data_IF_501224096551
#
_entry.id   IF_501224096551
#
_cell.length_a   1.000
_cell.length_b   1.000
_cell.length_c   1.000
_cell.angle_alpha   90.00
_cell.angle_beta   90.00
_cell.angle_gamma   90.00
#
_symmetry.space_group_name_H-M   'P 1'
#
loop_
_entity.id
_entity.type
_entity.pdbx_description
1 polymer ?
#
# COMPACT_ATOMS: atom_id res chain seq x y z
N UNK A 1 31.92 -19.38 -133.66
CA UNK A 1 33.19 -20.35 -133.14
C UNK A 1 33.55 -19.80 -131.87
N UNK A 2 33.50 -21.26 -130.70
CA UNK A 2 33.87 -21.12 -129.82
C UNK A 2 32.37 -21.18 -128.46
N UNK A 3 32.50 -22.39 -127.72
CA UNK A 3 31.76 -22.36 -126.40
C UNK A 3 32.36 -22.07 -125.75
N UNK A 4 32.29 -21.56 -123.91
CA UNK A 4 32.45 -22.02 -123.17
C UNK A 4 31.43 -22.01 -122.08
N UNK A 5 31.43 -22.97 -121.53
CA UNK A 5 30.24 -23.29 -120.08
C UNK A 5 30.43 -22.96 -118.95
N UNK A 6 29.42 -22.56 -118.11
CA UNK A 6 29.69 -22.11 -117.18
C UNK A 6 30.66 -22.85 -115.75
N UNK A 7 31.12 -21.78 -114.83
CA UNK A 7 32.05 -22.49 -114.06
C UNK A 7 31.14 -22.97 -112.79
N UNK A 8 31.15 -24.31 -112.49
CA UNK A 8 30.81 -25.09 -111.18
C UNK A 8 30.73 -24.56 -109.71
N UNK A 9 31.51 -23.01 -109.59
CA UNK A 9 32.29 -22.82 -108.61
C UNK A 9 31.31 -22.06 -107.21
N UNK A 10 30.75 -21.55 -107.67
CA UNK A 10 29.67 -20.11 -107.08
C UNK A 10 28.34 -20.82 -106.13
N UNK A 11 27.97 -22.29 -106.58
CA UNK A 11 27.20 -23.05 -105.90
C UNK A 11 27.18 -23.63 -104.94
N UNK A 12 28.32 -24.22 -104.87
CA UNK A 12 28.84 -25.35 -103.97
C UNK A 12 29.74 -24.15 -102.68
N UNK A 13 30.30 -22.73 -103.10
CA UNK A 13 30.78 -21.68 -101.97
C UNK A 13 29.74 -21.53 -100.91
N UNK A 14 28.51 -21.16 -102.44
CA UNK A 14 27.22 -20.56 -101.38
C UNK A 14 26.73 -21.21 -100.21
N UNK A 15 26.54 -22.69 -101.00
CA UNK A 15 25.90 -23.85 -99.77
C UNK A 15 27.24 -24.29 -98.81
N UNK A 16 28.11 -23.85 -98.76
CA UNK A 16 29.14 -24.17 -97.83
C UNK A 16 29.21 -22.85 -96.85
N UNK A 17 28.76 -21.73 -97.27
CA UNK A 17 28.77 -20.99 -96.46
C UNK A 17 27.17 -20.64 -95.57
N UNK A 18 26.66 -20.99 -96.55
CA UNK A 18 24.78 -21.49 -95.54
C UNK A 18 25.10 -22.32 -94.76
N UNK A 19 25.45 -23.80 -94.62
CA UNK A 19 25.88 -24.55 -93.74
C UNK A 19 27.10 -24.00 -92.94
N UNK A 20 28.01 -23.06 -93.19
CA UNK A 20 28.46 -22.77 -92.19
C UNK A 20 28.03 -21.93 -91.09
N UNK A 21 27.19 -21.20 -91.67
CA UNK A 21 26.78 -19.94 -90.84
C UNK A 21 25.22 -20.70 -90.20
N UNK A 22 24.61 -22.10 -90.66
CA UNK A 22 23.62 -22.91 -89.71
C UNK A 22 24.57 -23.49 -88.88
N UNK A 23 25.75 -24.26 -89.05
CA UNK A 23 26.37 -24.91 -88.17
C UNK A 23 27.14 -24.36 -86.86
N UNK A 24 27.20 -23.00 -87.16
CA UNK A 24 27.71 -21.73 -86.08
C UNK A 24 26.56 -21.10 -85.18
N UNK A 25 25.69 -21.81 -85.61
CA UNK A 25 24.13 -20.97 -85.09
C UNK A 25 23.65 -21.98 -84.22
N UNK A 26 23.79 -23.27 -83.96
CA UNK A 26 23.96 -24.08 -82.99
C UNK A 26 24.04 -24.40 -81.84
N UNK A 27 25.23 -23.40 -81.30
CA UNK A 27 25.78 -23.00 -79.98
C UNK A 27 25.36 -22.36 -78.94
N UNK A 28 24.67 -22.45 -78.47
CA UNK A 28 24.38 -21.81 -76.66
C UNK A 28 23.15 -20.84 -76.81
N UNK A 29 21.85 -21.10 -77.15
CA UNK A 29 20.28 -20.75 -76.68
C UNK A 29 20.14 -21.50 -75.59
N UNK A 30 20.57 -20.77 -74.10
CA UNK A 30 19.98 -21.57 -73.20
C UNK A 30 18.52 -20.76 -72.82
N UNK A 31 17.30 -22.21 -73.60
CA UNK A 31 16.05 -21.69 -73.79
C UNK A 31 15.23 -22.11 -72.41
N UNK A 32 14.67 -21.06 -71.97
CA UNK A 32 13.76 -21.60 -70.74
C UNK A 32 12.57 -22.22 -71.11
N UNK A 33 12.24 -23.63 -70.35
CA UNK A 33 11.46 -24.42 -70.24
C UNK A 33 9.89 -24.07 -70.00
N UNK A 34 9.14 -23.54 -71.52
CA UNK A 34 7.66 -23.34 -70.72
C UNK A 34 6.85 -24.67 -70.54
N UNK A 35 5.98 -24.53 -69.66
CA UNK A 35 4.92 -25.82 -69.71
C UNK A 35 3.63 -24.93 -69.79
N UNK A 36 2.45 -25.07 -71.02
CA UNK A 36 1.72 -24.48 -71.17
C UNK A 36 1.55 -22.84 -70.79
N UNK A 37 2.96 -22.31 -71.60
CA UNK A 37 2.51 -20.86 -71.93
C UNK A 37 3.90 -20.58 -72.82
N UNK A 38 3.71 -19.83 -73.80
CA UNK A 38 4.59 -19.61 -75.08
C UNK A 38 5.46 -18.33 -74.86
N UNK A 39 5.20 -18.09 -73.02
CA UNK A 39 6.08 -16.68 -73.01
C UNK A 39 6.81 -17.11 -71.45
N UNK A 40 7.71 -17.81 -71.19
CA UNK A 40 8.02 -18.49 -69.80
C UNK A 40 8.50 -16.94 -69.27
N UNK A 41 8.48 -16.70 -68.06
CA UNK A 41 8.94 -15.36 -67.30
C UNK A 41 10.76 -15.33 -67.42
N UNK A 42 10.91 -14.06 -67.85
CA UNK A 42 12.61 -14.35 -68.48
C UNK A 42 13.21 -14.18 -66.86
N UNK A 43 12.45 -14.24 -65.46
CA UNK A 43 13.67 -14.74 -64.58
C UNK A 43 13.40 -16.23 -64.19
N UNK A 44 13.01 -16.92 -64.96
CA UNK A 44 12.75 -18.53 -64.43
C UNK A 44 13.25 -19.56 -65.63
N UNK A 45 13.53 -20.67 -65.08
CA UNK A 45 14.46 -21.71 -65.91
C UNK A 45 12.90 -22.34 -66.43
N UNK A 46 12.55 -22.50 -65.44
CA UNK A 46 10.98 -23.31 -65.98
C UNK A 46 10.08 -23.11 -64.98
N UNK A 47 8.77 -22.25 -66.35
CA UNK A 47 7.55 -21.93 -66.10
C UNK A 47 6.38 -22.87 -66.43
N UNK A 48 5.36 -23.06 -65.45
CA UNK A 48 4.31 -24.00 -65.70
C UNK A 48 2.84 -23.23 -65.18
N UNK A 49 2.04 -22.87 -66.28
CA UNK A 49 0.91 -21.94 -66.64
C UNK A 49 0.02 -23.16 -66.18
N UNK A 50 -1.09 -22.69 -65.69
CA UNK A 50 -2.26 -23.77 -65.18
C UNK A 50 -3.34 -22.95 -64.14
N UNK A 51 -4.25 -23.05 -64.69
CA UNK A 51 -5.28 -22.66 -63.54
C UNK A 51 -6.15 -23.47 -62.66
N UNK A 52 -6.16 -24.70 -63.02
CA UNK A 52 -6.53 -25.71 -62.33
C UNK A 52 -6.04 -26.98 -62.32
N UNK A 53 -4.32 -26.69 -62.62
CA UNK A 53 -3.48 -27.99 -62.31
C UNK A 53 -2.07 -27.60 -61.70
N UNK A 54 -1.60 -28.39 -60.55
CA UNK A 54 -0.08 -27.74 -59.96
C UNK A 54 0.48 -29.06 -60.80
N UNK A 55 1.61 -28.78 -60.36
CA UNK A 55 3.54 -29.61 -60.68
C UNK A 55 3.44 -31.09 -59.00
N UNK A 56 3.58 -31.89 -60.00
CA UNK A 56 3.57 -33.20 -59.10
C UNK A 56 5.17 -33.10 -59.33
N UNK A 57 5.91 -32.97 -57.73
CA UNK A 57 7.30 -33.17 -57.64
C UNK A 57 7.45 -34.50 -56.94
N UNK A 58 8.54 -34.82 -57.59
CA UNK A 58 9.05 -35.94 -57.01
C UNK A 58 8.56 -36.52 -55.45
N UNK A 59 8.03 -38.15 -55.38
CA UNK A 59 7.54 -38.31 -54.25
C UNK A 59 8.19 -39.30 -53.98
N UNK A 60 9.17 -39.03 -52.59
CA UNK A 60 10.07 -40.08 -52.30
C UNK A 60 10.14 -40.29 -50.28
N UNK A 61 10.22 -41.36 -50.35
CA UNK A 61 9.35 -42.24 -49.10
C UNK A 61 10.93 -41.67 -47.98
N UNK A 62 11.33 -40.63 -47.34
CA UNK A 62 12.37 -40.91 -46.91
C UNK A 62 12.63 -41.65 -45.64
N UNK A 63 13.91 -41.90 -45.02
CA UNK A 63 13.88 -42.70 -43.83
C UNK A 63 14.59 -42.16 -42.49
N UNK A 64 14.46 -40.54 -42.80
CA UNK A 64 15.05 -39.57 -41.71
C UNK A 64 15.60 -38.29 -42.15
N UNK A 65 15.64 -37.21 -41.18
CA UNK A 65 15.92 -35.99 -41.62
C UNK A 65 17.48 -35.99 -42.20
N UNK A 66 17.85 -36.78 -41.89
CA UNK A 66 19.81 -36.89 -42.95
C UNK A 66 19.36 -37.89 -44.06
N UNK A 67 18.37 -38.03 -44.44
CA UNK A 67 18.62 -39.33 -45.26
C UNK A 67 19.19 -39.01 -47.11
N UNK A 68 20.30 -39.75 -46.87
CA UNK A 68 21.35 -39.53 -47.39
C UNK A 68 21.35 -40.59 -49.02
N UNK A 69 20.64 -41.77 -48.52
CA UNK A 69 20.58 -42.60 -49.15
C UNK A 69 19.39 -43.29 -50.11
N UNK A 70 18.37 -42.63 -49.84
CA UNK A 70 16.94 -42.87 -50.62
C UNK A 70 17.38 -41.97 -51.79
N UNK A 71 17.65 -40.65 -51.92
CA UNK A 71 18.80 -40.24 -53.01
C UNK A 71 19.62 -40.10 -52.74
N UNK A 72 21.03 -40.46 -53.52
CA UNK A 72 22.22 -40.93 -52.76
C UNK A 72 22.94 -39.13 -53.68
N UNK A 73 23.79 -38.46 -52.89
CA UNK A 73 24.47 -37.11 -52.93
C UNK A 73 23.16 -36.10 -53.69
N UNK A 74 21.99 -35.88 -52.40
CA UNK A 74 21.00 -35.09 -53.05
C UNK A 74 21.37 -33.38 -52.96
N UNK A 75 21.27 -32.79 -54.31
CA UNK A 75 21.98 -31.45 -54.46
C UNK A 75 21.24 -30.86 -52.96
N UNK A 76 22.02 -29.43 -53.48
CA UNK A 76 21.18 -28.44 -52.42
C UNK A 76 20.21 -27.44 -53.18
N UNK A 77 18.99 -27.45 -52.11
CA UNK A 77 17.71 -27.06 -53.18
C UNK A 77 17.22 -28.04 -54.00
N UNK A 78 17.35 -29.12 -54.02
CA UNK A 78 16.50 -30.42 -54.39
C UNK A 78 14.98 -30.42 -53.70
N UNK A 79 14.09 -30.38 -54.07
CA UNK A 79 12.89 -30.64 -53.38
C UNK A 79 12.08 -31.52 -54.12
N UNK A 80 10.97 -32.39 -52.97
CA UNK A 80 10.68 -33.34 -52.76
C UNK A 80 9.45 -33.71 -52.30
N UNK A 81 8.38 -34.24 -52.49
CA UNK A 81 7.15 -34.33 -51.70
C UNK A 81 7.85 -35.25 -50.76
N UNK A 82 7.85 -35.88 -49.76
CA UNK A 82 7.91 -36.89 -48.86
C UNK A 82 7.04 -37.16 -48.37
N UNK A 83 6.52 -38.55 -48.35
CA UNK A 83 5.23 -39.27 -48.02
C UNK A 83 5.34 -40.31 -47.26
N UNK A 84 6.93 -40.36 -46.57
CA UNK A 84 6.89 -41.62 -45.31
C UNK A 84 6.39 -40.34 -43.83
N UNK A 85 6.67 -41.34 -42.33
CA UNK A 85 6.61 -40.73 -41.46
C UNK A 85 7.79 -41.28 -40.45
N UNK A 86 8.76 -41.52 -41.14
CA UNK A 86 10.16 -42.26 -40.28
C UNK A 86 10.98 -41.29 -39.95
N UNK A 87 11.63 -41.57 -39.13
CA UNK A 87 12.51 -40.03 -38.17
C UNK A 87 12.41 -39.33 -37.88
N UNK A 88 11.64 -38.78 -37.38
CA UNK A 88 10.81 -37.89 -37.02
C UNK A 88 10.22 -36.79 -38.24
N UNK A 89 9.92 -37.19 -39.54
CA UNK A 89 9.41 -36.44 -40.79
C UNK A 89 7.95 -36.93 -40.74
N UNK A 90 7.08 -35.75 -41.30
CA UNK A 90 6.16 -36.14 -41.55
C UNK A 90 5.84 -35.87 -43.36
N UNK A 91 4.59 -36.60 -43.64
CA UNK A 91 4.54 -36.15 -45.13
C UNK A 91 4.49 -35.04 -45.48
N UNK A 92 5.21 -33.88 -46.86
CA UNK A 92 5.06 -32.98 -47.25
C UNK A 92 6.21 -32.70 -48.36
N UNK A 93 6.03 -31.09 -48.48
CA UNK A 93 7.58 -30.95 -48.84
C UNK A 93 8.50 -30.37 -48.63
N UNK A 94 9.56 -31.04 -49.04
CA UNK A 94 10.78 -30.84 -48.19
C UNK A 94 12.24 -30.48 -49.65
N UNK A 95 12.87 -30.10 -48.79
CA UNK A 95 14.17 -28.97 -49.76
C UNK A 95 15.64 -29.69 -48.68
N UNK A 96 16.68 -30.05 -49.72
CA UNK A 96 17.79 -30.50 -48.92
C UNK A 96 18.76 -29.49 -49.18
N UNK A 97 19.52 -29.10 -47.21
CA UNK A 97 20.21 -27.76 -47.71
C UNK A 97 21.92 -28.04 -47.41
N UNK A 98 21.54 -29.42 -47.84
CA UNK A 98 23.11 -29.92 -48.33
C UNK A 98 23.52 -30.52 -46.82
N UNK A 99 23.13 -30.73 -45.92
CA UNK A 99 22.99 -31.99 -45.03
C UNK A 99 21.70 -32.52 -43.94
N UNK A 100 20.78 -31.75 -44.37
CA UNK A 100 19.59 -32.18 -43.74
C UNK A 100 18.14 -32.11 -44.90
N UNK A 101 17.23 -32.84 -44.81
CA UNK A 101 15.92 -32.37 -45.08
C UNK A 101 15.21 -31.34 -44.65
N UNK A 102 14.56 -30.12 -44.99
CA UNK A 102 13.86 -29.10 -44.50
C UNK A 102 12.22 -29.23 -45.10
N UNK A 103 11.62 -29.25 -44.30
CA UNK A 103 10.11 -29.30 -44.74
C UNK A 103 10.23 -27.24 -45.06
N UNK A 104 9.18 -27.72 -46.30
CA UNK A 104 8.59 -26.22 -46.28
C UNK A 104 7.64 -25.91 -45.70
N UNK A 105 7.27 -25.53 -44.31
CA UNK A 105 6.61 -25.22 -43.79
C UNK A 105 4.93 -24.43 -44.22
N UNK A 106 3.79 -24.63 -44.83
CA UNK A 106 2.96 -23.75 -44.70
C UNK A 106 2.57 -22.83 -43.52
N UNK A 107 2.62 -21.52 -42.85
CA UNK A 107 2.66 -20.77 -42.07
C UNK A 107 0.84 -20.15 -42.00
N UNK A 108 0.21 -20.65 -42.98
CA UNK A 108 -1.19 -20.44 -43.30
C UNK A 108 -2.13 -21.40 -42.54
N UNK A 109 -1.79 -21.65 -41.18
CA UNK A 109 -3.02 -22.64 -40.37
C UNK A 109 -2.70 -23.08 -39.29
N UNK A 110 -3.57 -22.05 -38.58
CA UNK A 110 -3.47 -22.38 -37.10
C UNK A 110 -3.90 -23.46 -36.63
N UNK A 111 -3.24 -24.66 -36.45
CA UNK A 111 -2.92 -25.92 -35.69
C UNK A 111 -2.05 -27.04 -36.62
N UNK A 112 -1.01 -27.00 -36.14
CA UNK A 112 0.05 -28.35 -36.35
C UNK A 112 1.44 -28.39 -36.98
N UNK A 113 2.46 -28.08 -36.25
CA UNK A 113 3.51 -28.62 -36.42
C UNK A 113 4.60 -28.32 -37.77
N UNK A 114 4.76 -27.01 -37.13
CA UNK A 114 5.98 -26.54 -38.66
C UNK A 114 6.69 -25.26 -37.75
N UNK A 115 7.11 -24.86 -36.53
CA UNK A 115 7.75 -23.45 -36.42
C UNK A 115 7.02 -22.52 -35.88
N UNK A 116 5.70 -22.84 -35.12
CA UNK A 116 4.52 -22.07 -34.53
C UNK A 116 5.07 -21.25 -33.44
N UNK A 117 6.26 -20.71 -33.42
CA UNK A 117 7.07 -20.17 -32.06
C UNK A 117 6.03 -18.57 -31.87
N UNK A 118 5.17 -18.21 -32.54
CA UNK A 118 4.33 -17.40 -32.10
C UNK A 118 2.52 -17.36 -31.34
N UNK A 119 2.32 -16.34 -30.41
CA UNK A 119 0.77 -16.55 -29.83
C UNK A 119 -0.23 -16.35 -30.50
N UNK A 120 -1.30 -17.44 -30.68
CA UNK A 120 -2.21 -17.21 -31.50
C UNK A 120 -3.35 -15.91 -31.72
N UNK A 121 -3.80 -15.19 -32.11
CA UNK A 121 -4.37 -14.13 -32.08
C UNK A 121 -5.74 -14.94 -31.50
N UNK A 122 -6.62 -16.38 -32.01
CA UNK A 122 -7.48 -16.98 -31.50
C UNK A 122 -7.14 -18.20 -30.00
N UNK A 123 -5.80 -17.45 -29.49
CA UNK A 123 -6.00 -18.40 -28.58
C UNK A 123 -4.52 -19.53 -28.58
N UNK A 124 -3.71 -19.79 -27.81
CA UNK A 124 -3.14 -21.12 -27.54
C UNK A 124 -4.07 -22.31 -26.43
N UNK A 125 -3.66 -23.45 -27.35
CA UNK A 125 -3.80 -24.48 -26.30
C UNK A 125 -2.83 -24.89 -25.33
N UNK A 126 -2.73 -24.61 -23.74
CA UNK A 126 -1.46 -25.05 -23.31
C UNK A 126 -1.31 -26.25 -22.43
N UNK A 127 -0.69 -26.96 -22.30
CA UNK A 127 -0.60 -28.10 -21.71
C UNK A 127 1.13 -27.91 -20.71
N UNK A 128 1.61 -28.38 -19.70
CA UNK A 128 2.49 -27.99 -18.75
C UNK A 128 3.94 -27.69 -19.29
N UNK A 129 3.92 -28.03 -20.37
CA UNK A 129 5.03 -27.61 -21.17
C UNK A 129 5.55 -26.20 -21.66
N UNK A 130 4.46 -25.68 -21.84
CA UNK A 130 4.34 -24.89 -22.46
C UNK A 130 4.15 -23.56 -21.38
N UNK A 131 4.68 -21.98 -22.02
CA UNK A 131 4.75 -20.73 -21.53
C UNK A 131 4.74 -19.50 -22.37
N UNK A 132 4.16 -18.67 -21.49
CA UNK A 132 4.78 -17.26 -21.84
C UNK A 132 5.68 -16.62 -21.44
N UNK A 133 6.96 -16.38 -21.80
CA UNK A 133 8.15 -16.06 -20.73
C UNK A 133 9.78 -16.50 -21.89
N UNK A 134 10.15 -16.21 -21.00
CA UNK A 134 11.53 -16.26 -21.56
C UNK A 134 12.22 -17.53 -20.99
N UNK A 135 13.42 -18.13 -21.39
CA UNK A 135 14.52 -18.94 -20.90
C UNK A 135 15.63 -18.53 -20.57
N UNK A 136 15.87 -17.49 -20.01
CA UNK A 136 17.26 -17.06 -19.90
C UNK A 136 16.78 -15.92 -18.61
N UNK A 137 17.81 -15.55 -17.45
CA UNK A 137 17.49 -14.78 -16.17
C UNK A 137 17.35 -13.24 -16.47
N UNK A 138 16.64 -13.15 -17.90
CA UNK A 138 15.85 -11.44 -18.11
C UNK A 138 14.52 -11.96 -18.07
N UNK A 139 13.96 -10.34 -17.35
CA UNK A 139 12.42 -9.82 -17.12
C UNK A 139 11.87 -10.18 -18.81
N UNK A 140 10.47 -10.82 -18.18
CA UNK A 140 9.65 -10.70 -19.54
C UNK A 140 9.12 -8.96 -19.32
N UNK A 141 9.26 -8.79 -20.76
CA UNK A 141 8.82 -7.11 -20.72
C UNK A 141 7.08 -7.19 -21.73
N UNK A 142 6.02 -6.61 -21.46
CA UNK A 142 4.92 -6.45 -22.22
C UNK A 142 4.88 -5.10 -22.67
N UNK A 143 5.04 -4.46 -23.75
CA UNK A 143 4.69 -3.42 -24.62
C UNK A 143 3.68 -2.88 -25.36
N UNK A 144 3.10 -2.01 -25.33
CA UNK A 144 2.35 -0.86 -25.89
C UNK A 144 2.93 -0.15 -26.67
N UNK A 145 2.79 0.44 -27.91
CA UNK A 145 3.57 0.71 -28.99
C UNK A 145 4.85 1.84 -28.82
N UNK A 146 5.61 0.33 -28.37
CA UNK A 146 7.14 0.12 -27.75
C UNK A 146 7.63 0.48 -26.55
N UNK A 147 6.37 1.32 -25.65
CA UNK A 147 6.73 1.88 -24.47
C UNK A 147 6.62 0.26 -23.92
N UNK A 148 7.32 0.28 -22.33
CA UNK A 148 6.90 -0.96 -21.46
C UNK A 148 5.64 -0.82 -21.06
N UNK A 149 4.89 -1.63 -20.75
CA UNK A 149 3.85 -1.79 -19.75
C UNK A 149 3.57 -2.82 -18.46
N UNK A 150 4.59 -3.61 -18.87
CA UNK A 150 4.50 -4.45 -17.63
C UNK A 150 5.78 -5.20 -17.40
N UNK A 151 6.36 -5.44 -16.64
CA UNK A 151 7.55 -6.09 -16.28
C UNK A 151 7.49 -7.53 -15.57
N UNK A 152 8.04 -8.47 -15.62
CA UNK A 152 8.38 -9.70 -14.66
C UNK A 152 9.35 -9.59 -14.58
N UNK A 153 10.30 -9.43 -13.51
CA UNK A 153 12.05 -9.72 -13.30
C UNK A 153 11.92 -11.07 -12.44
N UNK A 154 13.17 -11.51 -13.00
CA UNK A 154 13.37 -12.94 -12.60
C UNK A 154 13.95 -12.94 -10.73
N UNK A 155 14.11 -11.95 -10.23
CA UNK A 155 14.26 -11.50 -8.92
C UNK A 155 12.74 -11.05 -8.14
N UNK A 156 11.78 -11.27 -8.92
CA UNK A 156 10.56 -11.48 -8.29
C UNK A 156 9.95 -10.03 -8.82
N UNK A 157 10.49 -8.82 -8.88
CA UNK A 157 10.23 -8.04 -9.29
C UNK A 157 9.01 -7.80 -10.44
N UNK A 158 7.87 -6.66 -9.91
CA UNK A 158 6.91 -6.94 -10.56
C UNK A 158 6.25 -4.88 -10.92
N UNK A 159 6.31 -4.79 -12.16
CA UNK A 159 6.28 -3.30 -12.80
C UNK A 159 4.89 -3.71 -13.35
N UNK A 160 4.01 -2.73 -13.45
CA UNK A 160 2.65 -2.92 -14.01
C UNK A 160 1.92 -1.18 -14.25
N UNK A 161 1.54 -0.64 -15.07
CA UNK A 161 1.61 0.59 -15.77
C UNK A 161 2.63 1.53 -16.41
N UNK A 162 2.30 2.21 -17.03
CA UNK A 162 3.18 3.03 -18.15
C UNK A 162 4.15 4.09 -17.34
N UNK A 163 5.24 3.40 -17.55
CA UNK A 163 6.27 4.03 -16.33
C UNK A 163 6.79 3.73 -15.31
N UNK A 164 5.56 2.37 -14.97
CA UNK A 164 5.97 1.90 -13.30
C UNK A 164 7.44 1.25 -13.28
N UNK A 165 7.90 1.02 -11.90
CA UNK A 165 9.65 1.18 -12.08
C UNK A 165 9.65 -0.21 -10.34
N UNK A 166 10.06 -1.37 -10.85
CA UNK A 166 10.19 -2.49 -10.15
C UNK A 166 11.79 -3.09 -10.06
N UNK A 167 12.70 -2.78 -9.97
CA UNK A 167 14.02 -3.20 -10.60
C UNK A 167 14.60 -3.63 -9.56
N UNK A 168 14.52 -3.98 -8.54
CA UNK A 168 15.29 -4.47 -7.82
C UNK A 168 14.13 -5.77 -6.83
N UNK A 169 15.12 -6.77 -6.27
CA UNK A 169 14.49 -7.68 -5.38
C UNK A 169 12.98 -7.78 -4.82
N UNK A 170 12.17 -8.70 -5.05
CA UNK A 170 11.01 -8.59 -5.03
C UNK A 170 9.77 -6.98 -4.62
N UNK A 171 10.36 -6.66 -5.56
CA UNK A 171 9.84 -5.21 -5.57
C UNK A 171 8.36 -5.14 -6.64
N UNK A 172 7.19 -4.13 -6.07
CA UNK A 172 5.97 -4.37 -6.54
C UNK A 172 5.62 -2.97 -6.79
N UNK A 173 5.76 -2.57 -8.31
CA UNK A 173 5.08 -1.12 -8.59
C UNK A 173 3.91 -1.26 -9.62
N UNK A 174 2.95 -1.20 -9.33
CA UNK A 174 1.53 -0.68 -9.95
C UNK A 174 0.86 0.39 -10.19
N UNK A 175 0.59 1.09 -11.20
CA UNK A 175 -0.01 2.49 -11.36
C UNK A 175 0.89 3.46 -12.30
N UNK A 176 0.86 4.09 -13.35
CA UNK A 176 1.33 5.10 -13.93
C UNK A 176 2.21 5.57 -13.04
N UNK A 177 3.47 5.69 -14.01
CA UNK A 177 4.73 6.42 -12.80
C UNK A 177 4.75 5.67 -11.78
N UNK A 178 4.75 4.69 -10.98
CA UNK A 178 4.52 3.91 -10.00
C UNK A 178 6.12 3.29 -9.27
N UNK A 179 6.59 4.06 -8.18
CA UNK A 179 8.21 3.35 -8.54
C UNK A 179 8.28 2.76 -6.49
N UNK A 180 8.69 1.47 -7.47
CA UNK A 180 9.42 0.81 -6.05
C UNK A 180 10.88 0.37 -6.11
N UNK A 181 11.74 0.94 -6.02
CA UNK A 181 12.86 1.32 -6.53
C UNK A 181 13.73 1.66 -5.58
N UNK A 182 15.28 1.09 -5.71
CA UNK A 182 16.31 1.42 -4.94
C UNK A 182 16.38 0.86 -3.67
N UNK A 183 15.22 0.02 -3.58
CA UNK A 183 15.33 -1.13 -2.02
C UNK A 183 14.61 -2.36 -2.53
N UNK A 184 14.75 -3.36 -1.79
CA UNK A 184 14.49 -4.74 -2.13
C UNK A 184 12.94 -5.17 -0.84
N UNK A 185 12.16 -6.00 -1.27
CA UNK A 185 10.85 -5.69 -0.84
C UNK A 185 9.89 -4.63 -1.03
N UNK A 186 10.35 -3.77 -1.46
CA UNK A 186 9.44 -2.52 -1.62
C UNK A 186 7.72 -2.35 -2.15
N UNK A 187 6.69 -1.61 -1.90
CA UNK A 187 5.70 -2.19 -2.58
C UNK A 187 5.32 -0.63 -3.23
N UNK A 188 5.20 -0.18 -4.36
CA UNK A 188 4.20 1.17 -4.48
C UNK A 188 3.08 0.63 -5.57
N UNK A 189 1.90 1.12 -5.08
CA UNK A 189 0.62 0.65 -5.69
C UNK A 189 0.02 1.87 -5.69
N UNK A 190 -0.14 2.89 -6.73
CA UNK A 190 -1.00 3.65 -7.18
C UNK A 190 -0.36 4.93 -7.89
N UNK A 191 -0.81 5.39 -9.30
CA UNK A 191 -0.04 6.49 -10.11
C UNK A 191 0.24 7.52 -9.43
N UNK A 192 1.36 7.32 -9.49
CA UNK A 192 3.22 8.53 -8.82
C UNK A 192 3.34 7.70 -7.11
N UNK A 193 2.82 6.64 -6.99
CA UNK A 193 3.08 6.10 -5.83
C UNK A 193 4.67 5.87 -5.78
N UNK A 194 5.51 6.39 -4.78
CA UNK A 194 6.78 6.12 -4.68
C UNK A 194 6.93 5.43 -3.26
N UNK A 195 7.92 3.82 -3.17
CA UNK A 195 8.27 3.40 -2.17
C UNK A 195 9.74 3.05 -2.50
N UNK A 196 10.68 4.16 -1.74
CA UNK A 196 11.85 3.84 -1.74
C UNK A 196 13.18 3.24 -1.07
N UNK A 197 12.56 3.09 0.54
CA UNK A 197 12.95 2.50 1.44
C UNK A 197 13.14 0.96 1.86
N UNK A 198 13.66 -0.07 2.11
CA UNK A 198 14.06 -1.08 2.25
C UNK A 198 12.44 -1.96 2.71
N UNK A 199 11.90 -2.69 2.52
CA UNK A 199 10.76 -3.20 2.89
C UNK A 199 9.73 -2.29 2.98
N UNK A 200 9.92 -0.96 2.22
CA UNK A 200 8.41 0.18 2.64
C UNK A 200 7.35 0.10 1.28
N UNK A 201 6.53 0.56 1.96
CA UNK A 201 5.36 0.60 1.36
C UNK A 201 4.32 1.59 0.92
N UNK A 202 4.01 2.04 -0.24
CA UNK A 202 3.15 3.47 -0.44
C UNK A 202 2.32 2.85 -1.32
N UNK A 203 1.17 3.30 -0.73
CA UNK A 203 -0.32 2.73 -1.59
C UNK A 203 -1.81 4.27 -1.55
N UNK A 204 -1.53 4.15 -2.11
CA UNK A 204 -1.99 5.61 -2.71
C UNK A 204 -1.81 6.28 -4.38
N UNK A 205 -2.39 7.43 -4.62
CA UNK A 205 -2.33 8.27 -5.68
C UNK A 205 -0.87 9.23 -5.11
N UNK A 206 0.15 9.18 -5.37
CA UNK A 206 1.31 10.03 -4.99
C UNK A 206 1.44 10.10 -3.45
N UNK A 207 1.25 8.59 -3.06
CA UNK A 207 1.82 8.04 -2.03
C UNK A 207 3.16 7.93 -1.74
N UNK A 208 4.10 8.23 -0.42
CA UNK A 208 5.56 8.59 -0.68
C UNK A 208 5.59 7.79 0.80
N UNK A 209 6.41 6.26 0.43
CA UNK A 209 6.95 5.70 1.35
C UNK A 209 8.70 6.12 1.22
N UNK A 210 9.16 6.83 1.40
CA UNK A 210 10.71 7.38 0.86
C UNK A 210 11.51 6.98 2.03
N UNK A 211 13.17 7.33 1.76
CA UNK A 211 14.16 7.80 2.31
C UNK A 211 14.45 6.43 3.38
N UNK A 212 14.13 5.88 4.05
CA UNK A 212 13.75 5.16 5.08
C UNK A 212 13.01 3.72 4.86
N UNK A 213 14.28 2.76 5.86
CA UNK A 213 13.43 1.23 5.81
C UNK A 213 11.84 1.28 6.44
N UNK A 214 11.30 0.26 6.15
CA UNK A 214 10.10 0.04 6.37
C UNK A 214 8.56 0.95 7.24
N UNK A 215 8.73 2.06 5.86
CA UNK A 215 8.41 2.99 5.74
C UNK A 215 7.08 2.54 5.50
N UNK A 216 5.73 2.83 6.14
CA UNK A 216 4.09 2.91 5.39
C UNK A 216 3.49 4.18 5.29
N UNK A 217 3.40 4.28 3.46
CA UNK A 217 2.07 5.29 3.65
C UNK A 217 1.13 4.95 2.89
N UNK A 218 0.31 5.01 3.36
CA UNK A 218 -1.11 4.46 2.78
C UNK A 218 -2.18 5.80 2.88
N UNK A 219 -2.77 6.16 1.53
CA UNK A 219 -3.49 7.36 1.18
C UNK A 219 -2.94 8.32 0.49
N UNK A 220 -4.05 8.60 -0.72
CA UNK A 220 -3.42 9.93 -1.62
C UNK A 220 -2.78 11.11 -0.65
N UNK A 221 -1.70 11.29 -1.84
CA UNK A 221 -0.68 11.98 -0.85
C UNK A 221 0.00 12.06 0.39
N UNK A 222 -0.09 10.62 1.18
CA UNK A 222 0.48 10.34 2.19
C UNK A 222 2.28 10.14 2.13
N UNK A 223 2.74 11.10 3.38
CA UNK A 223 4.15 10.59 3.13
C UNK A 223 4.26 10.31 4.30
N UNK A 224 5.37 9.10 4.83
CA UNK A 224 6.25 8.41 5.54
C UNK A 224 7.87 8.78 5.08
N UNK A 225 8.63 9.09 5.80
CA UNK A 225 10.02 9.41 5.15
C UNK A 225 11.65 8.71 6.18
N UNK A 226 10.43 8.57 7.20
CA UNK A 226 11.92 8.61 8.56
C UNK A 226 11.87 6.63 8.80
N UNK A 227 12.76 6.29 9.32
CA UNK A 227 13.00 5.19 9.39
C UNK A 227 11.71 4.47 10.52
N UNK A 228 10.80 2.95 10.34
CA UNK A 228 9.50 2.88 10.65
C UNK A 228 8.69 3.86 10.95
N UNK A 229 8.40 4.54 10.26
CA UNK A 229 7.56 5.51 10.08
C UNK A 229 6.19 4.91 9.36
N UNK A 230 5.23 5.33 10.10
CA UNK A 230 3.44 5.29 9.20
C UNK A 230 2.71 6.40 9.03
N UNK A 231 2.21 6.55 8.13
CA UNK A 231 1.34 7.68 7.78
C UNK A 231 -0.20 7.04 6.81
N UNK A 232 -1.28 7.27 7.41
CA UNK A 232 -2.15 6.40 6.85
C UNK A 232 -3.22 7.54 6.85
N UNK A 233 -3.89 8.31 5.66
CA UNK A 233 -4.30 8.98 5.67
C UNK A 233 -4.60 9.87 4.35
N UNK A 234 -5.24 10.92 3.82
CA UNK A 234 -5.15 11.91 2.96
C UNK A 234 -4.17 12.79 2.99
N UNK A 235 -2.77 13.34 2.49
CA UNK A 235 -2.25 13.87 3.08
C UNK A 235 -1.42 14.15 4.79
N UNK A 236 -1.42 12.45 4.96
CA UNK A 236 -0.90 12.18 6.35
C UNK A 236 0.71 12.99 6.36
N UNK A 237 1.37 12.97 7.31
CA UNK A 237 2.80 12.87 7.22
C UNK A 237 3.64 12.01 8.46
N UNK A 238 4.52 11.36 8.51
CA UNK A 238 5.13 10.97 9.14
C UNK A 238 6.73 11.00 8.75
N UNK A 239 7.40 12.06 9.13
CA UNK A 239 8.39 12.70 7.98
C UNK A 239 9.95 13.08 8.69
N UNK A 240 9.66 12.99 9.92
CA UNK A 240 10.92 14.28 10.64
C UNK A 240 11.61 13.09 11.89
N UNK A 241 11.32 12.48 12.32
CA UNK A 241 11.87 11.05 13.03
C UNK A 241 11.81 9.45 13.13
N UNK A 242 11.63 9.32 13.67
CA UNK A 242 11.89 7.58 13.72
C UNK A 242 10.49 7.03 14.39
N UNK A 243 10.11 6.12 14.02
CA UNK A 243 9.11 5.60 14.39
C UNK A 243 7.80 6.20 14.86
N UNK A 244 7.41 6.91 13.88
CA UNK A 244 6.69 8.00 13.95
C UNK A 244 4.98 7.67 13.62
N UNK A 245 4.19 7.72 14.09
CA UNK A 245 2.60 7.37 13.66
C UNK A 245 1.55 8.38 13.13
N UNK A 246 1.51 8.76 11.89
CA UNK A 246 0.39 10.04 12.00
C UNK A 246 -0.51 8.98 11.03
N UNK A 247 -2.23 8.69 11.31
CA UNK A 247 -3.42 8.52 11.57
C UNK A 247 -4.29 9.24 11.11
N UNK A 248 -5.01 9.50 9.99
CA UNK A 248 -5.85 11.05 9.36
C UNK A 248 -5.44 11.60 8.82
N UNK A 249 -6.39 12.60 8.34
CA UNK A 249 -6.71 13.09 7.25
C UNK A 249 -5.74 14.58 7.42
N UNK A 250 -4.67 14.94 7.03
CA UNK A 250 -3.71 15.86 7.32
C UNK A 250 -3.10 15.19 8.85
N UNK A 251 -3.09 14.33 9.74
CA UNK A 251 -2.34 14.28 10.76
C UNK A 251 -0.81 14.42 10.36
N UNK A 252 -0.10 15.03 11.31
CA UNK A 252 1.40 14.92 11.43
C UNK A 252 2.02 14.36 12.47
N UNK A 253 2.75 13.68 12.57
CA UNK A 253 3.66 13.21 13.85
C UNK A 253 5.15 13.50 13.29
N UNK A 254 5.94 14.30 13.81
CA UNK A 254 7.58 14.93 13.99
C UNK A 254 8.44 14.54 14.63
N UNK A 255 7.65 14.16 16.13
CA UNK A 255 8.81 13.79 16.79
C UNK A 255 8.96 12.53 16.79
N UNK A 256 10.11 12.37 17.58
CA UNK A 256 10.37 10.90 17.38
C UNK A 256 9.32 9.85 18.19
N UNK A 257 9.49 8.76 17.80
CA UNK A 257 8.68 7.98 18.41
C UNK A 257 7.05 8.39 18.85
N UNK A 258 6.67 9.36 18.48
CA UNK A 258 5.26 10.33 18.18
C UNK A 258 3.90 9.67 17.45
N UNK A 259 2.76 9.65 18.24
CA UNK A 259 1.84 9.66 17.24
C UNK A 259 0.78 10.12 17.42
N UNK A 260 0.02 10.67 16.43
CA UNK A 260 -0.47 11.48 15.78
C UNK A 260 -2.14 11.11 15.61
N UNK A 261 -3.40 10.80 15.87
CA UNK A 261 -4.43 9.83 15.75
C UNK A 261 -5.53 10.57 15.63
N UNK A 262 -6.06 11.20 14.25
CA UNK A 262 -7.23 12.04 13.76
C UNK A 262 -6.45 13.05 13.52
N UNK A 263 -8.12 13.60 12.16
CA UNK A 263 -8.09 14.76 11.27
C UNK A 263 -7.06 15.80 11.62
N UNK A 264 -5.65 16.10 11.09
CA UNK A 264 -5.30 17.61 11.67
C UNK A 264 -4.33 17.45 13.12
N UNK A 265 -5.01 15.69 13.71
CA UNK A 265 -4.18 15.59 14.95
C UNK A 265 -2.40 15.91 14.73
N UNK A 266 -1.74 16.69 15.92
CA UNK A 266 -0.42 16.96 15.48
C UNK A 266 0.53 16.37 17.04
N UNK A 267 1.55 15.54 16.53
CA UNK A 267 2.36 15.13 17.63
C UNK A 267 4.15 15.83 17.60
N UNK A 268 4.25 16.76 18.06
CA UNK A 268 5.22 17.51 17.33
C UNK A 268 6.70 17.49 18.02
N UNK A 269 6.83 16.73 19.11
CA UNK A 269 8.03 16.06 19.79
C UNK A 269 7.88 14.90 20.44
N UNK A 270 9.46 14.77 20.77
CA UNK A 270 9.38 13.36 21.35
C UNK A 270 8.72 12.57 22.47
N UNK A 271 8.22 11.19 22.30
CA UNK A 271 7.62 10.83 22.98
C UNK A 271 5.82 11.03 23.42
N UNK A 272 5.88 11.78 22.36
CA UNK A 272 4.66 12.84 22.20
C UNK A 272 3.09 11.94 21.39
N UNK A 273 2.35 12.33 22.30
CA UNK A 273 0.94 11.69 22.36
C UNK A 273 -0.39 12.77 21.78
N UNK A 274 -0.70 12.68 20.42
CA UNK A 274 -1.47 13.62 20.15
C UNK A 274 -3.25 12.24 19.78
N UNK A 275 -3.92 12.44 20.63
CA UNK A 275 -5.43 11.86 19.35
C UNK A 275 -6.78 12.57 19.76
N UNK A 276 -7.19 12.82 18.66
CA UNK A 276 -8.25 13.69 18.24
C UNK A 276 -8.14 14.64 17.53
N UNK A 277 -9.53 14.82 16.83
CA UNK A 277 -9.09 15.98 15.52
C UNK A 277 -9.00 17.27 16.34
N UNK A 278 -7.67 17.77 14.95
CA UNK A 278 -6.70 18.80 15.77
C UNK A 278 -6.20 19.18 16.81
N UNK A 279 -6.34 17.76 17.69
CA UNK A 279 -5.58 17.46 18.98
C UNK A 279 -3.89 17.53 18.73
N UNK A 280 -3.37 18.44 19.36
CA UNK A 280 -1.76 18.84 19.62
C UNK A 280 -1.05 18.10 20.95
N UNK A 281 0.16 17.68 20.47
CA UNK A 281 1.09 17.56 21.50
C UNK A 281 2.44 17.88 21.58
N UNK A 282 2.87 19.31 21.69
CA UNK A 282 3.66 19.88 21.31
C UNK A 282 4.84 19.77 21.94
N UNK A 283 5.26 19.06 23.27
CA UNK A 283 6.03 19.25 24.24
C UNK A 283 6.73 17.83 24.68
N UNK A 284 8.12 17.73 24.75
CA UNK A 284 8.60 16.14 25.25
C UNK A 284 7.47 15.31 26.27
N UNK A 285 7.28 14.36 26.02
CA UNK A 285 6.48 13.26 26.61
C UNK A 285 4.94 13.58 26.96
N UNK A 286 4.69 14.94 25.78
CA UNK A 286 3.10 15.25 26.00
C UNK A 286 2.05 14.42 25.76
N UNK A 287 0.80 14.15 26.25
CA UNK A 287 -0.09 13.73 25.85
C UNK A 287 -1.93 14.51 25.97
N UNK A 288 -2.46 14.78 24.66
CA UNK A 288 -3.13 15.26 24.20
C UNK A 288 -4.35 14.82 23.65
N UNK A 289 -5.06 14.13 24.83
CA UNK A 289 -6.50 13.42 24.23
C UNK A 289 -7.71 14.32 24.26
N UNK A 290 -8.40 14.42 23.14
CA UNK A 290 -9.44 15.10 22.57
C UNK A 290 -9.17 15.73 21.60
N UNK A 291 -10.63 16.34 21.32
CA UNK A 291 -11.24 17.04 19.72
C UNK A 291 -10.30 18.78 20.98
N UNK A 292 -9.20 19.13 19.39
CA UNK A 292 -8.91 20.57 20.16
C UNK A 292 -7.97 20.36 21.09
N UNK A 293 -7.55 19.36 22.00
CA UNK A 293 -7.02 18.87 23.15
C UNK A 293 -4.96 19.53 22.91
N UNK A 294 -4.78 20.05 23.59
CA UNK A 294 -3.40 20.93 23.43
C UNK A 294 -2.51 20.51 24.73
N UNK A 295 -1.55 19.61 24.45
CA UNK A 295 -0.57 19.34 25.23
C UNK A 295 0.94 20.48 25.55
N UNK A 296 0.59 21.69 26.40
CA UNK A 296 1.95 22.36 25.86
C UNK A 296 3.10 22.49 26.67
N UNK A 297 3.44 21.79 27.62
CA UNK A 297 4.21 21.30 28.64
C UNK A 297 4.99 20.30 28.43
N UNK A 298 6.25 20.13 29.01
CA UNK A 298 6.57 18.93 28.97
C UNK A 298 6.43 17.76 29.59
N UNK A 299 5.49 16.69 29.84
CA UNK A 299 4.97 15.85 30.65
C UNK A 299 3.80 15.87 30.85
N UNK A 300 3.26 16.75 30.25
CA UNK A 300 1.93 17.09 30.63
C UNK A 300 0.81 16.39 30.09
N UNK A 301 -0.13 15.68 30.34
CA UNK A 301 -1.44 14.65 30.07
C UNK A 301 -2.60 16.25 29.99
N UNK A 302 -3.20 16.03 29.05
CA UNK A 302 -4.59 16.88 28.56
C UNK A 302 -5.22 15.80 28.20
N UNK A 303 -6.41 15.56 28.87
CA UNK A 303 -7.97 14.94 28.59
C UNK A 303 -8.92 16.01 28.49
N UNK A 304 -9.52 16.30 27.04
CA UNK A 304 -10.35 16.89 26.56
C UNK A 304 -9.81 18.33 25.71
N UNK A 305 -10.29 19.27 25.49
CA UNK A 305 -10.19 20.54 24.86
C UNK A 305 -10.34 21.29 26.35
N UNK A 306 -9.29 22.23 26.63
CA UNK A 306 -9.38 23.15 27.04
C UNK A 306 -10.22 24.62 27.81
N UNK A 307 -11.48 24.72 26.94
CA UNK A 307 -12.62 25.18 26.97
C UNK A 307 -13.48 24.63 27.52
N UNK A 308 -13.80 23.51 27.43
CA UNK A 308 -15.19 22.86 28.15
C UNK A 308 -15.35 21.40 27.92
N UNK A 309 -14.26 20.66 27.81
CA UNK A 309 -14.07 19.05 28.03
C UNK A 309 -14.32 18.55 29.86
N UNK A 310 -15.44 17.84 30.25
CA UNK A 310 -15.36 17.21 31.16
C UNK A 310 -14.87 15.63 31.31
N UNK A 311 -14.01 15.14 32.12
CA UNK A 311 -13.72 13.58 32.03
C UNK A 311 -14.62 13.04 32.61
N UNK A 312 -15.31 12.06 32.49
CA UNK A 312 -16.40 11.69 33.26
C UNK A 312 -15.70 10.07 33.72
N UNK A 313 -16.08 9.23 34.62
CA UNK A 313 -14.99 7.96 35.21
C UNK A 313 -16.00 7.56 35.90
N UNK A 314 -16.96 6.42 34.56
CA UNK A 314 -18.22 5.56 35.88
C UNK A 314 -19.37 6.36 35.18
N UNK A 315 -19.36 7.78 34.25
CA UNK A 315 -20.70 8.41 33.95
C UNK A 315 -20.44 9.00 32.28
N UNK A 316 -21.35 8.67 31.82
CA UNK A 316 -21.61 9.13 30.09
C UNK A 316 -21.76 10.38 30.00
N UNK A 317 -22.49 11.13 30.77
CA UNK A 317 -22.97 11.80 30.98
C UNK A 317 -22.56 13.22 32.49
N UNK A 318 -20.97 13.58 32.44
CA UNK A 318 -20.27 14.35 33.40
C UNK A 318 -21.06 15.62 33.48
N UNK A 319 -21.20 15.56 35.16
CA UNK A 319 -21.75 16.69 35.63
C UNK A 319 -21.21 18.05 34.26
N UNK A 320 -21.73 19.05 34.32
CA UNK A 320 -21.12 20.07 33.22
C UNK A 320 -20.33 20.96 34.16
N UNK A 321 -20.80 21.40 35.41
CA UNK A 321 -19.90 22.32 36.45
C UNK A 321 -18.50 21.05 37.11
N UNK A 322 -18.42 20.48 36.54
CA UNK A 322 -16.95 19.49 36.94
C UNK A 322 -15.84 19.54 36.18
N UNK A 323 -14.58 19.30 36.22
CA UNK A 323 -14.34 18.76 35.16
C UNK A 323 -13.59 17.22 34.89
N UNK A 324 -13.86 16.98 36.16
CA UNK A 324 -13.47 15.31 36.59
C UNK A 324 -14.64 14.48 37.97
N UNK A 325 -15.76 14.23 36.77
CA UNK A 325 -17.00 13.81 37.33
C UNK A 325 -16.69 11.83 37.60
N UNK A 326 -16.96 11.62 38.97
CA UNK A 326 -16.57 9.72 39.11
C UNK A 326 -17.59 9.43 39.61
N UNK A 327 -18.56 8.56 38.79
CA UNK A 327 -19.82 8.00 39.68
C UNK A 327 -19.13 6.77 40.54
N UNK A 328 -18.31 7.08 41.35
CA UNK A 328 -18.23 5.53 42.26
C UNK A 328 -16.95 6.24 43.82
N UNK A 329 -16.10 5.17 43.83
CA UNK A 329 -15.43 5.81 44.80
C UNK A 329 -14.41 5.98 44.30
N UNK A 330 -12.99 7.17 44.66
CA UNK A 330 -11.79 7.51 44.37
C UNK A 330 -10.58 6.81 45.56
N UNK A 331 -9.59 6.74 44.92
CA UNK A 331 -8.50 6.96 46.15
C UNK A 331 -7.19 7.46 45.52
N UNK A 332 -6.53 8.55 46.32
CA UNK A 332 -5.53 9.02 46.06
C UNK A 332 -4.14 8.27 46.71
N UNK A 333 -3.24 7.87 45.66
CA UNK A 333 -1.57 7.58 45.99
C UNK A 333 -2.07 6.00 46.69
N UNK A 334 -0.70 5.50 47.11
CA UNK A 334 -0.65 4.19 47.44
C UNK A 334 -1.08 3.81 49.43
N UNK A 335 -0.97 5.15 49.97
CA UNK A 335 -1.82 5.14 51.28
C UNK A 335 -2.91 5.84 51.29
N UNK A 336 -3.45 6.56 50.10
CA UNK A 336 -5.00 7.41 50.60
C UNK A 336 -6.04 5.74 50.86
N UNK A 337 -7.14 6.29 51.65
CA UNK A 337 -8.08 5.58 52.09
C UNK A 337 -9.01 5.70 50.83
N UNK A 338 -10.19 5.02 50.43
CA UNK A 338 -11.03 5.08 49.56
C UNK A 338 -12.06 6.00 49.73
N UNK A 339 -12.24 6.55 49.46
CA UNK A 339 -13.29 7.21 49.88
C UNK A 339 -14.90 7.33 48.49
N UNK A 340 -15.86 7.26 49.48
CA UNK A 340 -17.18 7.29 48.64
C UNK A 340 -17.16 8.90 48.32
N UNK A 341 -17.41 9.39 49.30
CA UNK A 341 -18.30 11.71 49.28
C UNK A 341 -17.46 11.82 49.61
N UNK A 342 -16.95 13.41 49.29
CA UNK A 342 -16.53 14.30 49.46
C UNK A 342 -17.30 15.96 49.63
N UNK A 343 -17.70 16.10 50.59
CA UNK A 343 -19.02 17.13 50.87
C UNK A 343 -18.63 18.13 51.43
N UNK A 344 -19.01 19.63 51.01
CA UNK A 344 -18.87 20.56 51.93
C UNK A 344 -20.09 21.54 51.73
N UNK A 345 -20.06 22.29 52.69
CA UNK A 345 -21.03 23.39 52.58
C UNK A 345 -21.16 24.41 53.72
N UNK A 346 -21.68 25.38 53.80
CA UNK A 346 -21.79 26.27 54.98
C UNK A 346 -22.95 26.90 55.55
N UNK A 347 -23.21 27.07 56.55
CA UNK A 347 -24.45 27.37 57.17
C UNK A 347 -24.14 28.49 57.90
N UNK A 348 -25.05 29.38 58.65
CA UNK A 348 -25.17 30.80 59.25
C UNK A 348 -25.68 30.42 60.37
N UNK A 349 -25.51 30.54 61.40
CA UNK A 349 -26.22 30.11 62.45
C UNK A 349 -26.21 31.11 63.51
N UNK A 350 -26.93 31.22 64.49
CA UNK A 350 -27.34 32.05 65.49
C UNK A 350 -27.65 31.11 66.93
N UNK A 351 -26.81 31.43 67.91
CA UNK A 351 -26.50 30.55 69.43
C UNK A 351 -26.59 31.69 70.48
N UNK A 352 -27.52 32.73 70.53
CA UNK A 352 -27.81 33.43 71.45
C UNK A 352 -26.71 33.59 72.36
N UNK A 353 -26.75 33.79 73.54
CA UNK A 353 -25.85 34.18 74.69
C UNK A 353 -25.57 33.00 75.66
N UNK A 354 -24.33 32.80 75.48
CA UNK A 354 -23.87 31.87 76.05
C UNK A 354 -23.15 32.86 77.67
N UNK A 355 -23.83 31.98 78.94
CA UNK A 355 -23.47 32.61 80.14
C UNK A 355 -22.01 31.98 80.28
N UNK A 356 -20.77 32.45 81.32
CA UNK A 356 -19.66 32.47 81.23
C UNK A 356 -19.34 31.06 81.95
N UNK A 357 -18.40 30.32 81.34
CA UNK A 357 -18.52 28.91 81.26
C UNK A 357 -19.18 27.64 81.13
N UNK A 358 -20.46 28.59 80.61
CA UNK A 358 -21.28 28.07 79.59
C UNK A 358 -21.39 27.43 78.35
N UNK A 359 -21.71 26.26 77.78
CA UNK A 359 -21.89 25.83 76.16
C UNK A 359 -23.30 25.79 76.12
N UNK A 360 -23.19 25.83 75.09
CA UNK A 360 -24.55 25.62 73.75
C UNK A 360 -24.38 24.40 72.57
N UNK A 361 -25.40 23.65 72.23
CA UNK A 361 -25.06 22.60 71.33
C UNK A 361 -26.20 23.14 70.15
N UNK A 362 -25.44 23.51 68.75
CA UNK A 362 -25.95 23.43 67.60
C UNK A 362 -26.19 22.53 66.83
N UNK A 363 -26.82 22.42 66.02
CA UNK A 363 -27.76 21.72 65.49
C UNK A 363 -27.72 21.64 63.66
N UNK A 364 -27.23 21.52 62.44
CA UNK A 364 -27.11 22.21 61.64
C UNK A 364 -27.75 20.96 60.45
N UNK A 365 -28.49 20.86 59.90
CA UNK A 365 -28.92 20.55 58.77
C UNK A 365 -28.25 20.15 57.87
N UNK A 366 -28.03 18.87 57.44
CA UNK A 366 -27.28 18.52 56.14
C UNK A 366 -27.92 18.57 54.84
N UNK A 367 -27.60 19.85 53.65
CA UNK A 367 -28.07 19.37 52.49
C UNK A 367 -28.14 18.24 52.11
N UNK A 368 -29.74 17.72 51.62
CA UNK A 368 -30.49 16.85 51.10
C UNK A 368 -29.37 15.68 50.34
N UNK A 369 -28.81 16.53 49.15
CA UNK A 369 -27.98 16.26 47.83
C UNK A 369 -26.73 16.38 48.76
N UNK A 370 -26.09 16.83 49.78
CA UNK A 370 -24.74 16.56 50.70
C UNK A 370 -24.79 15.51 51.64
N UNK A 371 -25.93 14.46 51.80
CA UNK A 371 -26.29 13.56 52.59
C UNK A 371 -24.90 12.65 52.36
N UNK A 372 -24.33 11.85 53.44
CA UNK A 372 -23.48 11.24 53.63
C UNK A 372 -24.21 9.76 53.71
N UNK A 373 -24.04 8.48 52.84
CA UNK A 373 -24.65 7.35 53.24
C UNK A 373 -24.24 6.48 54.65
N UNK A 374 -23.65 6.95 55.26
CA UNK A 374 -23.45 6.39 56.64
C UNK A 374 -23.00 7.14 57.33
N UNK A 375 -22.44 6.98 58.93
CA UNK A 375 -22.00 7.73 59.64
C UNK A 375 -20.50 7.21 60.06
N UNK A 376 -19.75 6.79 59.14
CA UNK A 376 -18.73 6.37 58.81
C UNK A 376 -17.63 7.38 57.97
N UNK A 377 -17.66 8.90 58.60
CA UNK A 377 -17.24 9.46 57.93
C UNK A 377 -16.20 10.86 58.68
N UNK A 378 -15.45 11.35 58.43
CA UNK A 378 -14.38 12.59 59.13
C UNK A 378 -15.28 14.13 59.10
N UNK A 379 -15.52 14.44 59.95
CA UNK A 379 -16.09 15.75 60.29
C UNK A 379 -15.29 16.98 60.24
N UNK A 380 -15.28 18.12 59.54
CA UNK A 380 -14.31 18.96 59.79
C UNK A 380 -15.55 20.40 59.89
N UNK A 381 -15.31 20.96 61.24
CA UNK A 381 -16.08 22.48 61.37
C UNK A 381 -15.04 23.10 61.39
N UNK A 382 -15.65 24.50 60.55
CA UNK A 382 -14.57 26.01 60.61
C UNK A 382 -15.05 26.51 61.11
N UNK A 383 -15.41 27.41 61.98
CA UNK A 383 -16.17 28.83 62.33
C UNK A 383 -15.33 29.75 61.18
N UNK A 384 -16.06 31.06 60.61
CA UNK A 384 -16.07 32.13 60.32
C UNK A 384 -15.01 33.03 61.00
N UNK A 385 -13.95 33.69 60.39
CA UNK A 385 -12.76 34.60 61.25
C UNK A 385 -13.59 35.37 62.00
N UNK A 386 -14.96 35.92 61.91
CA UNK A 386 -15.43 37.00 62.85
C UNK A 386 -16.00 36.07 64.22
N UNK A 387 -15.57 34.71 64.58
CA UNK A 387 -15.76 34.48 65.65
C UNK A 387 -14.85 34.47 66.80
N UNK A 388 -15.59 34.98 68.07
CA UNK A 388 -14.26 35.49 68.88
C UNK A 388 -13.35 34.45 69.24
N UNK A 389 -12.27 34.80 69.71
CA UNK A 389 -10.95 33.00 70.27
C UNK A 389 -11.68 32.57 71.78
N UNK A 390 -12.52 33.57 72.01
CA UNK A 390 -13.52 33.49 73.48
C UNK A 390 -13.66 32.16 73.11
N UNK A 391 -14.46 31.83 72.23
CA UNK A 391 -15.40 30.48 72.35
C UNK A 391 -14.44 29.84 71.49
N UNK A 392 -14.27 28.43 72.15
CA UNK A 392 -13.84 27.00 71.35
C UNK A 392 -15.00 26.06 71.36
N UNK A 393 -15.00 25.32 70.18
CA UNK A 393 -15.25 24.38 69.52
C UNK A 393 -14.97 22.79 70.15
N UNK A 394 -15.53 22.16 70.95
CA UNK A 394 -15.38 21.70 71.82
C UNK A 394 -15.00 20.05 71.50
N UNK A 395 -16.83 19.53 70.77
CA UNK A 395 -16.32 18.87 69.39
C UNK A 395 -17.23 19.10 68.41
N UNK A 396 -17.43 18.21 67.44
CA UNK A 396 -18.14 18.17 66.76
C UNK A 396 -18.35 16.78 65.92
N UNK A 397 -19.54 16.55 65.95
CA UNK A 397 -20.14 14.81 65.47
C UNK A 397 -21.32 14.89 64.36
N UNK A 398 -20.90 13.90 63.68
CA UNK A 398 -22.41 13.34 62.96
C UNK A 398 -23.48 12.84 64.18
N UNK A 399 -24.90 12.99 63.60
CA UNK A 399 -26.05 13.26 64.55
C UNK A 399 -27.16 12.28 63.41
N UNK A 400 -26.95 10.94 63.39
CA UNK A 400 -27.24 10.42 61.95
C UNK A 400 -26.34 11.01 61.08
N UNK A 401 -27.37 10.64 59.31
CA UNK A 401 -27.00 10.97 58.01
C UNK A 401 -27.10 12.63 57.94
N UNK A 402 -28.44 12.81 58.86
CA UNK A 402 -28.86 14.31 58.27
C UNK A 402 -28.73 15.59 59.01
N UNK A 403 -28.07 15.28 60.42
CA UNK A 403 -27.77 16.42 61.12
C UNK A 403 -26.25 17.07 61.59
N UNK A 404 -25.20 17.65 61.73
CA UNK A 404 -24.51 17.68 62.18
C UNK A 404 -24.24 18.29 63.87
N UNK A 405 -23.79 18.46 64.43
CA UNK A 405 -24.68 18.54 66.20
C UNK A 405 -22.41 19.28 66.66
N UNK A 406 -22.45 20.23 66.97
CA UNK A 406 -21.22 21.13 67.46
C UNK A 406 -21.55 22.04 68.28
N UNK A 407 -20.36 21.56 69.72
CA UNK A 407 -20.92 22.06 71.10
C UNK A 407 -19.41 23.02 71.19
N UNK A 408 -19.92 24.55 71.67
CA UNK A 408 -19.37 25.57 71.84
C UNK A 408 -19.13 26.04 73.36
N UNK A 409 -18.23 26.56 73.90
CA UNK A 409 -18.02 26.74 74.84
C UNK A 409 -17.65 28.17 74.92
N UNK A 410 -17.86 29.01 75.88
CA UNK A 410 -17.17 30.04 76.31
C UNK A 410 -16.64 29.65 76.99
N UNK A 411 -14.95 30.06 77.12
CA UNK A 411 -14.15 29.83 78.34
C UNK A 411 -13.74 31.04 79.09
N UNK A 412 -14.39 32.41 78.41
CA UNK A 412 -14.06 33.25 79.52
C UNK A 412 -15.16 33.47 80.81
N UNK A 413 -14.43 34.51 81.60
CA UNK A 413 -15.65 34.82 82.77
C UNK A 413 -17.10 36.06 82.28
N UNK A 414 -17.21 36.15 81.63
CA UNK A 414 -17.90 37.49 80.61
C UNK A 414 -18.74 36.23 80.21
N UNK A 415 -19.81 37.16 80.21
CA UNK A 415 -21.35 36.60 79.20
C UNK A 415 -20.91 37.00 77.96
N UNK A 416 -20.76 35.31 76.60
CA UNK A 416 -20.79 36.01 75.42
C UNK A 416 -22.07 36.43 75.03
N UNK A 417 -22.21 37.28 74.04
CA UNK A 417 -23.12 37.42 72.85
C UNK A 417 -22.70 37.67 72.33
N UNK A 418 -23.28 36.96 71.06
CA UNK A 418 -22.40 37.74 69.55
C UNK A 418 -23.61 36.96 68.46
N UNK A 419 -23.29 37.91 67.60
CA UNK A 419 -24.50 37.97 66.33
C UNK A 419 -24.15 36.35 65.55
N UNK A 420 -25.11 35.97 64.63
CA UNK A 420 -24.64 34.99 63.72
C UNK A 420 -23.14 34.95 63.27
N UNK A 421 -23.54 33.51 63.11
CA UNK A 421 -21.66 33.04 62.92
C UNK A 421 -21.44 32.38 61.71
N UNK A 422 -21.59 31.97 60.60
CA UNK A 422 -20.72 31.20 59.30
C UNK A 422 -19.89 30.23 59.62
N UNK A 423 -20.32 29.10 59.37
CA UNK A 423 -19.49 27.46 60.09
C UNK A 423 -19.27 26.78 58.88
N UNK A 424 -18.16 26.41 58.23
CA UNK A 424 -18.34 25.48 57.01
C UNK A 424 -17.26 24.34 57.45
N UNK A 425 -18.16 23.38 56.49
CA UNK A 425 -18.42 22.09 56.93
C UNK A 425 -18.13 21.25 56.15
N UNK A 426 -16.96 20.39 56.44
CA UNK A 426 -16.80 18.87 55.50
C UNK A 426 -16.62 17.80 55.92
N UNK A 427 -17.56 17.31 54.65
CA UNK A 427 -17.43 15.93 55.76
C UNK A 427 -16.67 14.74 54.27
N UNK A 428 -16.79 13.42 55.04
CA UNK A 428 -15.53 13.07 54.18
C UNK A 428 -16.17 11.77 54.18
N UNK A 429 -16.18 10.71 53.48
CA UNK A 429 -17.30 9.47 53.93
C UNK A 429 -15.91 8.56 53.15
N UNK A 430 -15.81 7.54 54.21
CA UNK A 430 -14.92 6.49 53.96
C UNK A 430 -15.72 5.02 54.00
N UNK A 431 -14.78 3.82 52.95
CA UNK A 431 -15.21 2.72 53.08
C UNK A 431 -15.02 2.29 54.30
N UNK A 432 -15.86 1.34 54.85
CA UNK A 432 -15.57 0.58 55.37
C UNK A 432 -15.23 -0.82 55.64
N UNK A 433 -14.33 -1.39 55.84
CA UNK A 433 -13.22 -2.67 55.60
C UNK A 433 -13.96 -4.11 55.90
#
# INVERSE_FOLDING_TARGET
MHLTFAHPNQLNLMKTYFFLAFSLYSFLSFSQVGINTTSPDPSSILDVSATNKGMLLPRVALNGSGDNSTISNPAISLLVYNTSSNGGLTPGFYFWSGNKWNTISDTSGGGGGGNSDGWSLAGNSIDNSKFLGTTNYNALKLKVNNSQMALFDPHGGLAIGYGAVANENNSVAIGTNASASNSNQATAIGASATASGFQSAALGYNAKAITSNSTLALGNSSTASSFQATAIGVNSKATTSNNTLAVGTNSEATGENSSAIGQRAKAEAQNSTAIGNSSLAKNYNSTAIGNGAVASQNNAVVLGNITDANVGIGTSTPNINTKLDVNGNYKLGNKGSIQKNLMSFSKEMNFGTIQPNGSVILTINIPSDLQPSTVAASLIVTPDNSMSDDLSIAWSKLNGTQTVRIKLINTTSQTFNSPSHKFYISIIEFKEY
#
